data_IF_788891691319
#
_entry.id   IF_788891691319
#
_cell.length_a   1.000
_cell.length_b   1.000
_cell.length_c   1.000
_cell.angle_alpha   90.00
_cell.angle_beta   90.00
_cell.angle_gamma   90.00
#
_symmetry.space_group_name_H-M   'P 1'
#
loop_
_entity.id
_entity.type
_entity.pdbx_description
1 polymer ?
#
# COMPACT_ATOMS: atom_id res chain seq x y z
N UNK A 1 -6.36 3.36 23.93
CA UNK A 1 -7.31 2.27 23.67
C UNK A 1 -8.25 3.63 23.32
N UNK A 2 -8.39 4.50 23.33
CA UNK A 2 -8.90 5.96 22.94
C UNK A 2 -9.85 5.23 21.38
N UNK A 3 -8.89 4.65 20.48
CA UNK A 3 -9.04 4.43 19.03
C UNK A 3 -10.81 3.79 19.27
N UNK A 4 -11.07 2.71 20.20
CA UNK A 4 -11.71 1.90 20.07
C UNK A 4 -13.31 2.26 21.05
N UNK A 5 -12.78 2.96 21.67
CA UNK A 5 -13.63 3.86 22.89
C UNK A 5 -14.70 5.09 22.04
N UNK A 6 -13.84 5.55 20.86
CA UNK A 6 -14.69 6.61 20.09
C UNK A 6 -15.23 6.13 19.27
N UNK A 7 -16.04 5.61 18.37
CA UNK A 7 -16.85 5.11 17.43
C UNK A 7 -16.65 5.92 16.48
N UNK A 8 -17.21 7.05 16.08
CA UNK A 8 -16.54 8.27 15.07
C UNK A 8 -14.89 7.95 14.79
N UNK A 9 -14.06 8.08 15.83
CA UNK A 9 -12.66 8.00 15.41
C UNK A 9 -12.07 6.48 14.59
N UNK A 10 -12.70 5.64 15.30
CA UNK A 10 -12.76 4.23 14.32
C UNK A 10 -12.51 4.21 13.45
N UNK A 11 -14.40 4.52 12.98
CA UNK A 11 -14.73 4.85 11.66
C UNK A 11 -14.31 5.58 10.71
N UNK A 12 -13.63 6.56 11.34
CA UNK A 12 -12.87 7.41 10.47
C UNK A 12 -11.44 6.93 10.13
N UNK A 13 -10.91 6.02 11.19
CA UNK A 13 -9.58 5.61 11.19
C UNK A 13 -9.74 4.08 9.69
N UNK A 14 -11.02 3.28 9.85
CA UNK A 14 -11.30 2.23 8.85
C UNK A 14 -11.48 2.58 7.90
N UNK A 15 -12.46 4.01 7.24
CA UNK A 15 -12.28 4.65 6.07
C UNK A 15 -11.42 5.07 5.72
N UNK A 16 -10.57 5.42 6.54
CA UNK A 16 -8.71 5.73 6.01
C UNK A 16 -8.01 4.87 5.65
N UNK A 17 -8.03 3.75 6.69
CA UNK A 17 -7.25 1.83 6.08
C UNK A 17 -7.95 2.25 4.73
N UNK A 18 -9.43 1.61 4.66
CA UNK A 18 -9.66 1.57 3.27
C UNK A 18 -9.64 1.60 1.93
N UNK A 19 -9.41 3.64 2.02
CA UNK A 19 -9.15 4.64 1.37
C UNK A 19 -7.74 4.11 0.48
N UNK A 20 -6.83 4.28 1.74
CA UNK A 20 -5.31 4.05 1.67
C UNK A 20 -4.65 2.83 0.65
N UNK A 21 -5.33 1.97 1.50
CA UNK A 21 -4.79 0.12 1.61
C UNK A 21 -5.36 -0.10 0.02
N UNK A 22 -6.65 0.37 -0.82
CA UNK A 22 -7.19 0.11 -1.80
C UNK A 22 -6.37 0.98 -3.28
N UNK A 23 -6.11 2.41 -2.58
CA UNK A 23 -5.61 2.89 -3.58
C UNK A 23 -4.52 2.57 -4.71
N UNK A 24 -4.58 3.14 -5.73
CA UNK A 24 -3.28 2.34 -6.71
C UNK A 24 -2.08 2.81 -6.59
N UNK A 25 -0.80 1.81 -6.30
CA UNK A 25 0.04 2.13 -5.59
C UNK A 25 1.24 1.03 -5.73
N UNK A 26 2.82 0.67 -5.28
CA UNK A 26 3.04 -0.21 -5.85
C UNK A 26 3.28 -1.48 -5.18
N UNK A 27 2.72 -1.88 -4.29
CA UNK A 27 2.06 -3.04 -3.15
C UNK A 27 1.12 -3.30 -4.54
N UNK A 28 -0.27 -2.42 -4.50
CA UNK A 28 -1.27 -3.03 -5.39
C UNK A 28 -1.18 -3.61 -6.68
N UNK A 29 0.10 -3.01 -7.09
CA UNK A 29 0.80 -3.51 -8.84
C UNK A 29 1.24 -4.61 -8.41
N UNK A 30 2.50 -4.79 -7.39
CA UNK A 30 2.69 -6.15 -7.35
C UNK A 30 1.93 -7.10 -7.14
N UNK A 31 0.48 -6.85 -6.60
CA UNK A 31 -0.44 -8.07 -6.18
C UNK A 31 -1.79 -8.42 -7.02
N UNK A 32 -1.86 -7.36 -8.19
CA UNK A 32 -2.04 -7.68 -9.65
C UNK A 32 -1.47 -8.17 -10.37
N UNK A 33 0.13 -7.61 -10.85
CA UNK A 33 0.89 -8.85 -11.11
C UNK A 33 0.99 -10.38 -10.70
N UNK A 34 1.07 -10.56 -9.33
CA UNK A 34 0.90 -12.03 -8.67
C UNK A 34 -0.18 -12.70 -9.03
N UNK A 35 -1.33 -11.67 -8.71
CA UNK A 35 -2.75 -12.50 -9.51
C UNK A 35 -2.54 -13.15 -10.62
N UNK A 36 -1.54 -12.21 -12.10
CA UNK A 36 -1.97 -12.01 -12.97
C UNK A 36 -0.94 -13.57 -13.20
N UNK A 37 -0.28 -13.41 -13.18
CA UNK A 37 1.19 -14.74 -12.95
C UNK A 37 0.83 -16.02 -12.54
N UNK A 38 0.02 -16.44 -10.94
CA UNK A 38 -0.25 -17.23 -10.03
C UNK A 38 -1.51 -17.61 -9.87
N UNK A 39 -2.47 -16.68 -10.44
CA UNK A 39 -4.22 -16.57 -9.98
C UNK A 39 -4.19 -16.31 -8.74
N UNK A 40 -5.10 -16.29 -8.05
CA UNK A 40 -5.78 -15.52 -6.43
C UNK A 40 -5.37 -16.84 -5.66
N UNK A 41 -5.69 -18.01 -5.70
CA UNK A 41 -5.35 -19.12 -4.59
C UNK A 41 -3.53 -18.94 -4.23
N UNK A 42 -3.22 -18.86 -5.41
CA UNK A 42 -1.06 -18.91 -5.17
C UNK A 42 -0.57 -17.97 -4.61
N UNK A 43 -1.48 -16.70 -5.44
CA UNK A 43 -1.19 -15.02 -4.93
C UNK A 43 -1.93 -14.67 -3.48
N UNK A 44 -2.67 -15.51 -2.72
CA UNK A 44 -2.88 -15.01 -1.42
C UNK A 44 -1.50 -15.01 -0.43
N UNK A 45 -0.50 -15.49 -0.66
CA UNK A 45 0.85 -15.41 -0.08
C UNK A 45 1.31 -13.92 0.01
N UNK A 46 0.88 -13.61 -1.63
CA UNK A 46 1.45 -12.31 -1.95
C UNK A 46 0.72 -11.23 -0.98
N UNK A 47 -0.75 -11.31 -0.81
CA UNK A 47 -1.35 -10.40 -0.58
C UNK A 47 -1.65 -10.36 1.42
N UNK A 48 -1.32 -11.68 1.75
CA UNK A 48 -1.04 -11.87 3.08
C UNK A 48 0.33 -11.57 3.94
N UNK A 49 1.33 -10.93 2.92
CA UNK A 49 2.95 -10.80 2.75
C UNK A 49 2.37 -9.16 3.02
N UNK A 50 1.52 -8.48 2.18
CA UNK A 50 1.61 -6.88 1.92
C UNK A 50 1.04 -6.36 3.30
N UNK A 51 -0.04 -7.22 3.80
CA UNK A 51 -1.37 -6.76 4.62
C UNK A 51 -0.39 -6.76 6.21
N UNK A 52 0.26 -8.43 6.26
CA UNK A 52 1.52 -8.37 7.18
C UNK A 52 2.19 -7.03 7.31
N UNK A 53 3.16 -7.21 6.37
CA UNK A 53 3.91 -5.86 6.08
C UNK A 53 3.42 -4.72 6.28
N UNK A 54 2.71 -4.19 5.82
CA UNK A 54 2.09 -2.93 6.46
C UNK A 54 1.30 -2.81 7.41
N UNK A 55 0.79 -4.08 8.60
CA UNK A 55 0.70 -4.03 9.95
C UNK A 55 1.66 -3.96 10.99
N UNK A 56 2.60 -4.38 10.50
CA UNK A 56 3.84 -4.62 11.00
C UNK A 56 4.47 -2.97 11.19
N UNK A 57 4.40 -2.59 9.86
CA UNK A 57 5.25 -1.20 9.63
C UNK A 57 4.33 -0.20 10.59
N UNK A 58 3.45 -0.09 10.15
CA UNK A 58 2.36 0.53 11.32
C UNK A 58 2.42 0.36 12.66
N UNK A 59 2.68 -0.82 12.93
CA UNK A 59 3.02 -1.27 14.75
C UNK A 59 4.33 -0.42 15.01
N UNK A 60 5.43 -0.57 14.12
CA UNK A 60 6.87 -0.02 14.28
C UNK A 60 6.32 1.64 14.23
N UNK A 61 5.88 2.06 13.51
CA UNK A 61 5.68 3.82 13.37
C UNK A 61 4.93 4.23 14.46
N UNK A 62 4.03 3.57 15.02
CA UNK A 62 3.35 3.90 16.17
C UNK A 62 3.96 3.82 17.57
N UNK A 63 4.38 2.64 17.20
CA UNK A 63 5.43 2.81 18.65
C UNK A 63 7.15 3.38 18.86
N UNK A 64 6.64 4.53 17.36
CA UNK A 64 8.12 5.93 17.86
C UNK A 64 8.86 5.81 16.97
N UNK A 65 8.81 4.96 15.69
CA UNK A 65 9.35 5.36 14.28
C UNK A 65 8.81 6.42 13.93
N UNK A 66 7.34 6.68 13.73
CA UNK A 66 6.95 7.66 13.07
C UNK A 66 7.45 8.94 13.84
N UNK A 67 7.41 9.46 15.43
CA UNK A 67 7.98 10.39 15.82
C UNK A 67 8.96 10.46 15.31
N UNK A 68 10.03 9.82 15.32
CA UNK A 68 11.81 10.07 14.60
C UNK A 68 11.55 10.78 13.37
N UNK A 69 10.28 10.19 12.41
CA UNK A 69 10.71 10.57 11.30
C UNK A 69 9.43 11.62 11.14
N UNK A 70 8.36 12.38 12.03
CA UNK A 70 8.08 13.37 12.29
C UNK A 70 9.10 14.79 12.36
N UNK A 71 9.80 14.33 13.75
CA UNK A 71 11.19 15.33 14.13
C UNK A 71 11.86 15.77 13.19
N UNK A 72 11.83 14.63 12.13
CA UNK A 72 13.23 15.22 10.74
C UNK A 72 12.63 15.49 9.72
N UNK A 73 12.38 16.61 8.84
CA UNK A 73 11.43 16.58 7.67
C UNK A 73 12.22 16.81 6.77
N UNK A 74 13.56 16.58 6.59
CA UNK A 74 14.55 16.06 5.58
C UNK A 74 13.97 15.11 4.90
N UNK A 75 13.93 14.05 6.51
CA UNK A 75 13.85 12.68 6.12
C UNK A 75 12.17 12.53 5.31
N UNK A 76 10.95 13.12 5.84
CA UNK A 76 9.85 13.15 5.37
C UNK A 76 10.39 13.75 3.66
N UNK A 77 10.87 14.14 3.50
CA UNK A 77 10.96 15.20 1.94
C UNK A 77 11.41 14.10 1.06
N UNK A 78 13.04 13.40 1.72
CA UNK A 78 13.70 12.48 0.98
C UNK A 78 12.82 10.83 0.62
N UNK A 79 12.36 10.75 1.40
CA UNK A 79 10.96 9.93 1.40
C UNK A 79 9.86 10.10 0.76
N UNK A 80 9.04 10.95 0.58
CA UNK A 80 8.11 11.97 -0.45
C UNK A 80 8.55 11.83 -1.64
N UNK A 81 9.70 12.31 -1.74
CA UNK A 81 10.78 12.51 -3.29
C UNK A 81 10.64 11.21 -4.04
N UNK A 82 11.41 10.22 -3.28
CA UNK A 82 11.98 8.87 -3.96
C UNK A 82 10.37 8.07 -4.38
N UNK A 83 9.69 8.05 -2.72
CA UNK A 83 8.31 7.46 -3.21
C UNK A 83 7.61 8.32 -4.76
N UNK A 84 7.32 9.69 -4.68
CA UNK A 84 6.97 9.98 -5.88
C UNK A 84 7.66 9.36 -7.10
N UNK A 85 9.16 9.81 -7.48
CA UNK A 85 10.00 8.80 -8.41
C UNK A 85 9.60 7.21 -8.93
N UNK A 86 9.86 6.66 -7.75
CA UNK A 86 9.51 4.89 -7.72
C UNK A 86 8.17 4.82 -8.35
N UNK A 87 6.70 5.68 -8.17
CA UNK A 87 5.69 5.59 -8.43
C UNK A 87 5.57 6.24 -10.38
N UNK A 88 6.30 6.87 -10.12
CA UNK A 88 6.70 7.87 -12.12
C UNK A 88 7.46 6.59 -12.74
N UNK A 89 8.42 5.89 -12.04
CA UNK A 89 9.28 4.83 -12.35
C UNK A 89 7.95 3.79 -12.72
N UNK A 90 7.63 3.19 -12.08
CA UNK A 90 6.55 2.19 -12.16
C UNK A 90 5.25 2.26 -13.30
N UNK A 91 5.02 3.71 -13.10
CA UNK A 91 3.70 3.63 -13.92
C UNK A 91 4.44 4.04 -15.56
N UNK A 92 5.44 4.32 -15.66
CA UNK A 92 6.28 4.62 -17.10
C UNK A 92 6.94 2.52 -17.28
N UNK A 93 7.08 2.15 -16.51
CA UNK A 93 7.68 0.63 -17.07
C UNK A 93 5.79 -0.31 -17.51
N UNK A 94 5.08 0.07 -16.76
CA UNK A 94 3.84 -0.48 -16.83
C UNK A 94 3.27 -0.36 -18.30
N UNK A 95 3.25 1.54 -18.56
CA UNK A 95 2.67 1.89 -19.75
C UNK A 95 3.67 1.82 -20.94
N UNK A 96 4.84 1.19 -20.96
CA UNK A 96 5.97 0.71 -21.53
C UNK A 96 6.07 -0.73 -21.99
N UNK A 97 5.59 -1.59 -20.95
CA UNK A 97 5.31 -2.78 -20.97
C UNK A 97 4.48 -3.72 -22.47
N UNK A 98 5.43 -4.38 -23.54
CA UNK A 98 4.80 -4.63 -24.44
C UNK A 98 3.80 -6.04 -24.11
N UNK A 99 4.87 -7.14 -23.64
CA UNK A 99 4.27 -8.84 -22.74
C UNK A 99 4.16 -8.24 -21.32
N UNK A 100 3.77 -9.12 -21.28
CA UNK A 100 3.37 -9.61 -19.74
C UNK A 100 4.17 -10.09 -18.58
N UNK A 101 5.38 -11.00 -19.05
CA UNK A 101 6.53 -11.61 -19.09
C UNK A 101 7.59 -10.29 -18.31
N UNK A 102 7.60 -9.38 -19.10
CA UNK A 102 8.58 -8.51 -18.76
C UNK A 102 8.04 -7.55 -17.61
N UNK A 103 6.78 -7.92 -17.01
CA UNK A 103 6.70 -6.92 -15.45
C UNK A 103 7.34 -7.14 -14.92
N UNK A 104 8.45 -6.11 -14.08
CA UNK A 104 9.21 -6.42 -13.05
C UNK A 104 9.67 -7.68 -12.30
N UNK A 105 10.29 -7.73 -12.10
CA UNK A 105 10.65 -9.07 -11.62
C UNK A 105 10.19 -9.01 -9.94
N UNK A 106 9.08 -9.48 -9.28
CA UNK A 106 7.99 -8.52 -8.79
C UNK A 106 8.22 -9.93 -7.51
N UNK A 107 9.05 -9.15 -6.26
CA UNK A 107 8.80 -9.87 -4.88
C UNK A 107 7.41 -10.76 -4.87
N UNK A 108 8.29 -11.95 -5.07
CA UNK A 108 7.03 -13.08 -5.04
C UNK A 108 6.60 -13.82 -3.57
N UNK A 109 5.79 -14.08 -2.95
CA UNK A 109 5.33 -14.71 -1.77
C UNK A 109 5.13 -14.01 -0.70
N UNK A 110 4.82 -14.44 0.56
CA UNK A 110 4.84 -13.61 1.61
C UNK A 110 5.60 -12.71 2.23
N UNK A 111 6.80 -13.02 2.71
CA UNK A 111 8.31 -12.80 2.65
C UNK A 111 8.57 -11.45 1.86
N UNK A 112 8.93 -12.05 0.46
CA UNK A 112 9.23 -10.66 -0.22
C UNK A 112 8.28 -9.77 -0.27
N UNK A 113 6.92 -9.64 0.00
CA UNK A 113 5.34 -8.84 -0.37
C UNK A 113 5.79 -7.97 1.21
N UNK A 114 6.31 -8.77 2.29
CA UNK A 114 6.62 -8.19 3.53
C UNK A 114 7.05 -7.34 3.75
N UNK A 115 8.69 -7.86 3.27
CA UNK A 115 9.56 -6.65 3.32
C UNK A 115 10.22 -5.99 2.10
N UNK A 116 9.03 -5.67 0.96
CA UNK A 116 8.75 -4.90 0.01
C UNK A 116 8.19 -3.60 0.78
N UNK A 117 7.40 -3.85 1.74
CA UNK A 117 6.15 -2.80 2.49
C UNK A 117 7.52 -1.77 3.02
N UNK A 118 8.26 -2.28 3.58
CA UNK A 118 9.75 -1.45 4.41
C UNK A 118 10.23 -0.65 3.70
N UNK A 119 10.85 -0.51 2.00
CA UNK A 119 11.10 0.19 1.37
C UNK A 119 9.89 0.73 -0.04
N UNK A 120 8.58 0.60 0.67
CA UNK A 120 7.71 1.09 -0.19
C UNK A 120 7.65 2.52 0.07
N UNK A 121 7.58 3.59 -0.28
CA UNK A 121 8.10 5.02 0.47
C UNK A 121 5.97 5.27 0.43
N UNK A 122 4.86 4.68 0.08
CA UNK A 122 4.17 5.42 -0.19
C UNK A 122 3.51 4.43 1.52
N UNK A 123 4.00 3.23 1.56
CA UNK A 123 3.30 2.76 3.16
C UNK A 123 4.02 3.61 3.91
N UNK A 124 5.43 4.05 4.22
CA UNK A 124 5.84 4.79 5.53
C UNK A 124 4.76 6.51 5.29
N UNK A 125 4.60 6.51 3.85
CA UNK A 125 3.82 8.24 3.88
C UNK A 125 2.37 7.91 5.12
N UNK A 126 1.86 6.67 4.34
CA UNK A 126 0.00 6.45 5.00
C UNK A 126 0.42 6.41 6.64
N UNK A 127 1.35 5.63 6.62
CA UNK A 127 1.45 5.21 8.62
C UNK A 127 1.88 6.53 9.22
N UNK A 128 2.95 7.27 8.97
CA UNK A 128 2.99 8.53 9.28
C UNK A 128 1.71 9.12 9.72
N UNK A 129 0.85 9.28 8.47
CA UNK A 129 -0.42 10.05 8.18
C UNK A 129 -1.57 9.36 9.05
N UNK A 130 -1.41 8.17 9.33
CA UNK A 130 -2.62 7.75 10.33
C UNK A 130 -2.16 7.88 11.69
N UNK A 131 -0.89 8.07 12.48
CA UNK A 131 -0.39 8.36 13.56
C UNK A 131 -0.98 10.03 13.90
N UNK A 132 -0.46 11.09 12.79
CA UNK A 132 -0.57 11.93 12.61
C UNK A 132 -2.01 12.34 12.94
N UNK A 133 -2.65 11.56 12.49
CA UNK A 133 -4.22 11.72 12.48
C UNK A 133 -5.13 11.39 13.50
N UNK A 134 -4.62 10.12 13.95
CA UNK A 134 -5.49 9.19 14.81
C UNK A 134 -4.73 8.81 16.20
N UNK A 135 -3.85 8.73 16.12
CA UNK A 135 -3.18 8.58 17.19
C UNK A 135 -3.15 9.42 18.19
N UNK A 136 -3.97 9.78 19.44
CA UNK A 136 -4.20 10.10 20.46
C UNK A 136 -3.63 10.60 21.44
N UNK A 137 -3.39 11.63 22.37
CA UNK A 137 -3.29 11.80 23.84
C UNK A 137 -2.83 10.93 24.74
N UNK A 138 -1.93 10.69 24.89
CA UNK A 138 -1.77 9.39 25.35
C UNK A 138 -2.58 9.07 26.89
N UNK A 139 -3.53 7.58 26.90
CA UNK A 139 -4.14 7.14 28.32
C UNK A 139 -3.84 5.39 28.01
N UNK A 140 -2.27 5.21 28.13
CA UNK A 140 -2.80 3.62 27.47
C UNK A 140 -1.07 3.10 26.99
N UNK A 141 -1.08 1.91 28.03
CA UNK A 141 0.23 1.14 26.88
C UNK A 141 0.15 1.52 25.61
N UNK A 142 1.86 2.22 25.00
CA UNK A 142 1.84 2.49 23.74
C UNK A 142 2.11 1.03 22.85
N UNK A 143 2.21 0.18 23.15
CA UNK A 143 2.33 -1.28 22.88
C UNK A 143 0.40 -1.70 22.84
N UNK A 144 0.24 -1.61 23.30
CA UNK A 144 -1.32 -1.99 23.05
C UNK A 144 -1.88 -1.04 21.94
N UNK A 145 -1.61 0.24 21.83
CA UNK A 145 -2.30 1.43 20.76
C UNK A 145 -1.40 0.99 19.53
N UNK A 146 -0.23 0.53 19.39
CA UNK A 146 0.11 -0.33 18.46
C UNK A 146 -0.71 -1.24 17.73
N UNK A 147 -0.57 -2.07 18.61
CA UNK A 147 -0.97 -3.81 18.00
C UNK A 147 -2.63 -3.10 17.68
N UNK A 148 -3.76 -2.15 18.17
CA UNK A 148 -4.82 -1.85 17.91
C UNK A 148 -4.95 -1.02 16.58
N UNK A 149 -3.86 -0.68 16.22
CA UNK A 149 -3.74 0.46 15.15
C UNK A 149 -2.80 -0.45 14.13
N UNK A 150 -2.45 -1.62 14.17
CA UNK A 150 -1.81 -2.64 13.02
C UNK A 150 -2.89 -3.56 13.34
N UNK A 151 -3.62 -4.01 14.08
CA UNK A 151 -4.66 -5.10 13.79
C UNK A 151 -5.67 -4.65 12.78
N UNK A 152 -6.04 -3.28 13.21
CA UNK A 152 -7.26 -2.67 12.39
C UNK A 152 -7.08 -2.49 11.03
N UNK A 153 -5.91 -1.78 10.80
CA UNK A 153 -5.52 -1.39 9.52
C UNK A 153 -5.22 -2.88 8.10
N UNK A 154 -4.57 -4.14 9.13
CA UNK A 154 -4.29 -4.85 8.78
C UNK A 154 -5.96 -6.01 8.30
N UNK A 155 -6.92 -5.67 9.29
CA UNK A 155 -8.48 -6.48 8.94
C UNK A 155 -8.75 -5.57 7.89
N UNK A 156 -9.09 -4.18 7.21
CA UNK A 156 -9.05 -4.00 6.70
C UNK A 156 -8.87 -3.64 5.36
N UNK A 157 -7.00 -3.27 5.47
CA UNK A 157 -6.35 -3.74 4.23
C UNK A 157 -6.37 -4.89 3.57
N UNK A 158 -6.96 -6.15 4.23
CA UNK A 158 -6.87 -7.39 3.54
C UNK A 158 -8.40 -7.59 2.44
N UNK A 159 -9.28 -7.22 2.91
CA UNK A 159 -10.77 -7.00 1.83
C UNK A 159 -9.88 -5.95 0.57
N UNK A 160 -9.61 -4.70 1.10
CA UNK A 160 -9.25 -3.79 -0.14
C UNK A 160 -8.26 -3.58 -1.16
N UNK A 161 -7.24 -4.78 -0.64
CA UNK A 161 -6.16 -5.08 -1.60
C UNK A 161 -6.53 -6.33 -2.43
N UNK A 162 -7.63 -7.23 -1.79
CA UNK A 162 -8.07 -8.29 -2.37
C UNK A 162 -8.19 -8.15 -4.19
N UNK A 163 -8.90 -6.98 -4.59
CA UNK A 163 -9.72 -6.80 -5.76
C UNK A 163 -9.01 -7.04 -6.72
N UNK A 164 -7.41 -6.09 -6.15
CA UNK A 164 -5.63 -5.89 -7.00
C UNK A 164 -5.76 -7.41 -7.38
N UNK A 165 -5.90 -8.16 -6.48
CA UNK A 165 -4.85 -9.68 -6.98
C UNK A 165 -6.02 -10.65 -7.30
N UNK A 166 -7.07 -10.33 -7.03
CA UNK A 166 -8.54 -10.80 -8.09
C UNK A 166 -8.63 -10.00 -9.58
N UNK A 167 -8.11 -8.97 -9.91
CA UNK A 167 -8.24 -8.20 -11.01
C UNK A 167 -6.93 -8.63 -12.12
N UNK A 168 -5.89 -8.92 -11.27
CA UNK A 168 -5.02 -9.25 -12.04
C UNK A 168 -4.60 -10.60 -12.55
N UNK A 169 -5.52 -12.13 -12.09
CA UNK A 169 -6.32 -13.13 -12.24
C UNK A 169 -7.32 -12.84 -13.66
N UNK A 170 -8.04 -12.02 -13.23
CA UNK A 170 -9.12 -12.15 -14.27
C UNK A 170 -8.32 -11.34 -15.47
N UNK A 171 -7.59 -10.23 -15.74
CA UNK A 171 -7.31 -9.55 -16.74
C UNK A 171 -6.33 -10.96 -17.58
N UNK A 172 -5.41 -11.85 -16.94
CA UNK A 172 -4.89 -12.91 -17.37
C UNK A 172 -5.55 -13.83 -18.19
N UNK A 173 -7.12 -13.75 -17.67
CA UNK A 173 -7.78 -15.22 -18.00
C UNK A 173 -8.65 -14.46 -19.03
N UNK A 174 -8.80 -13.08 -19.38
CA UNK A 174 -9.86 -12.76 -20.02
C UNK A 174 -9.63 -11.76 -21.75
N UNK A 175 -8.56 -11.03 -20.85
CA UNK A 175 -7.87 -10.56 -21.89
C UNK A 175 -6.45 -10.86 -22.48
N UNK A 176 -6.78 -11.72 -23.41
CA UNK A 176 -5.67 -12.44 -24.35
C UNK A 176 -5.08 -11.31 -24.81
N UNK A 177 -5.98 -10.53 -25.95
CA UNK A 177 -5.64 -9.46 -27.08
C UNK A 177 -4.75 -8.33 -26.33
N UNK A 178 -3.50 -8.10 -27.55
CA UNK A 178 -2.47 -7.22 -27.15
C UNK A 178 -3.26 -5.60 -27.02
N UNK A 179 -3.78 -5.34 -27.58
CA UNK A 179 -4.84 -3.98 -27.44
C UNK A 179 -5.54 -3.94 -26.27
N UNK A 180 -6.37 -5.12 -25.79
CA UNK A 180 -6.55 -4.56 -24.38
C UNK A 180 -5.70 -4.73 -22.91
N UNK A 181 -5.07 -5.58 -23.49
CA UNK A 181 -3.92 -5.45 -22.23
C UNK A 181 -2.85 -3.49 -22.54
N UNK A 182 -2.61 -3.35 -23.80
CA UNK A 182 -2.16 -2.15 -23.43
C UNK A 182 -3.50 -1.03 -23.26
N UNK A 183 -4.60 -1.10 -22.94
CA UNK A 183 -5.41 -0.09 -22.53
C UNK A 183 -5.69 -0.49 -20.95
N UNK A 184 -5.33 -1.93 -20.19
CA UNK A 184 -4.94 -1.50 -19.02
C UNK A 184 -4.03 -1.22 -19.26
N UNK A 185 -2.66 -1.73 -19.13
CA UNK A 185 -1.23 -0.83 -19.02
C UNK A 185 -1.55 0.66 -18.62
N UNK A 186 -1.89 1.26 -19.29
CA UNK A 186 -2.25 2.97 -19.70
C UNK A 186 -2.96 3.39 -18.74
N UNK A 187 -4.30 2.73 -18.39
CA UNK A 187 -5.16 2.93 -17.15
C UNK A 187 -4.83 2.79 -15.45
N UNK A 188 -3.78 1.76 -15.62
CA UNK A 188 -2.98 1.41 -14.73
C UNK A 188 -2.07 2.48 -14.62
N UNK A 189 -1.39 3.02 -15.40
CA UNK A 189 -0.01 3.99 -15.32
C UNK A 189 -0.52 5.12 -14.76
N UNK A 190 -2.10 5.73 -15.40
CA UNK A 190 -2.56 7.45 -15.27
C UNK A 190 -3.26 7.21 -13.71
N UNK A 191 -3.72 5.57 -12.94
CA UNK A 191 -3.89 5.57 -11.78
C UNK A 191 -2.82 5.55 -10.95
N UNK A 192 -1.55 5.45 -11.21
CA UNK A 192 -0.05 5.57 -10.41
C UNK A 192 0.19 7.05 -10.24
N UNK A 193 -0.19 7.65 -11.62
CA UNK A 193 0.42 8.73 -11.93
C UNK A 193 -0.55 9.76 -11.29
N UNK A 194 -1.72 9.16 -11.14
CA UNK A 194 -2.46 10.28 -10.26
C UNK A 194 -2.84 10.26 -8.71
N UNK A 195 -1.90 8.80 -8.67
CA UNK A 195 -1.77 8.85 -6.91
C UNK A 195 -0.05 9.84 -6.56
N UNK A 196 0.44 9.69 -7.58
CA UNK A 196 1.64 10.61 -6.93
C UNK A 196 1.32 11.54 -6.97
N UNK A 197 0.61 12.50 -8.03
CA UNK A 197 0.29 13.82 -7.96
C UNK A 197 -0.73 14.14 -6.50
N UNK A 198 -1.65 13.12 -6.01
CA UNK A 198 -2.11 13.38 -4.54
C UNK A 198 -0.85 13.45 -3.65
N UNK A 199 0.18 12.53 -3.93
CA UNK A 199 0.96 12.27 -2.71
C UNK A 199 2.27 13.61 -2.59
N UNK A 200 2.58 14.18 -3.68
CA UNK A 200 2.98 15.59 -3.72
C UNK A 200 2.34 16.41 -3.84
N UNK A 201 1.53 16.20 -3.76
CA UNK A 201 0.08 17.95 -3.55
C UNK A 201 0.12 17.98 -1.83
N UNK A 202 0.29 16.54 -1.23
CA UNK A 202 -0.48 16.60 0.36
C UNK A 202 1.13 17.32 0.99
N UNK A 203 0.40 18.72 1.83
CA UNK A 203 1.71 19.29 2.80
C UNK A 203 1.65 18.87 4.24
N UNK A 204 3.02 17.59 4.42
CA UNK A 204 3.29 17.21 5.46
C UNK A 204 4.38 17.97 6.26
#
# INVERSE_FOLDING_TARGET
MELLHDPARLIAFITFSAVVAGTPGPGNALLMAAGARAGVRRGLASLLGQVTGMGAMLFAITLGLGGVLLAHPLALGVLKWTGAAMLCWMAWRIATAEHTEQAVKAPAGFLGMAAFQWINPKAWLVGVAAIAAFLGTHTGSALAQAAVFATVFAAVALPSCLPWLAFGAILQRFFREPRSRRVINWAMAALLAASTIVMVSTRI
#
